data_IF_912369761977
#
_entry.id   IF_912369761977
#
_cell.length_a   1.000
_cell.length_b   1.000
_cell.length_c   1.000
_cell.angle_alpha   90.00
_cell.angle_beta   90.00
_cell.angle_gamma   90.00
#
_symmetry.space_group_name_H-M   'P 1'
#
loop_
_entity.id
_entity.type
_entity.pdbx_description
1 polymer ?
#
# COMPACT_ATOMS: atom_id res chain seq x y z
N UNK A 1 -15.24 -8.33 -9.04
CA UNK A 1 -14.11 -8.95 -10.08
C UNK A 1 -12.94 -8.14 -9.69
N UNK A 2 -12.50 -8.61 -9.35
CA UNK A 2 -10.71 -8.61 -8.41
C UNK A 2 -9.73 -7.98 -9.87
N UNK A 3 -9.67 -8.45 -11.10
CA UNK A 3 -9.14 -7.75 -12.27
C UNK A 3 -9.53 -6.66 -12.63
N UNK A 4 -10.81 -6.53 -12.87
CA UNK A 4 -11.24 -5.03 -12.80
C UNK A 4 -10.18 -3.77 -11.98
N UNK A 5 -10.75 -3.92 -10.63
CA UNK A 5 -10.07 -3.17 -9.87
C UNK A 5 -8.50 -3.07 -10.22
N UNK A 6 -7.71 -4.02 -9.75
CA UNK A 6 -6.55 -4.08 -10.73
C UNK A 6 -6.17 -3.32 -11.61
N UNK A 7 -6.89 -3.43 -12.52
CA UNK A 7 -6.69 -2.82 -13.74
C UNK A 7 -6.94 -1.62 -13.68
N UNK A 8 -8.17 -1.07 -13.33
CA UNK A 8 -8.07 0.32 -12.83
C UNK A 8 -7.73 1.01 -11.93
N UNK A 9 -6.69 0.41 -10.44
CA UNK A 9 -5.95 0.91 -9.75
C UNK A 9 -4.82 1.33 -10.42
N UNK A 10 -4.16 0.08 -10.81
CA UNK A 10 -2.74 0.31 -11.87
C UNK A 10 -3.33 1.00 -12.42
N UNK A 11 -3.78 1.85 -13.69
CA UNK A 11 -3.75 2.54 -14.82
C UNK A 11 -4.36 4.02 -14.55
N UNK A 12 -5.15 4.09 -12.97
CA UNK A 12 -5.22 5.83 -12.35
C UNK A 12 -3.82 6.26 -11.70
N UNK A 13 -2.96 4.78 -10.59
CA UNK A 13 -1.80 5.28 -10.03
C UNK A 13 -0.89 5.06 -11.32
N UNK A 14 -0.65 4.76 -12.05
CA UNK A 14 0.54 5.23 -13.16
C UNK A 14 0.20 6.38 -14.20
N UNK A 15 -0.96 6.69 -14.25
CA UNK A 15 -1.53 8.36 -14.91
C UNK A 15 -0.76 9.21 -14.09
N UNK A 16 -0.74 9.12 -12.94
CA UNK A 16 -0.05 10.15 -12.03
C UNK A 16 1.35 9.70 -11.61
N UNK A 17 2.25 8.98 -12.22
CA UNK A 17 3.23 8.77 -11.61
C UNK A 17 4.42 9.12 -13.23
N UNK A 18 5.29 10.07 -12.92
CA UNK A 18 6.30 10.23 -13.76
C UNK A 18 7.51 10.07 -13.67
N UNK A 19 8.28 9.94 -14.79
CA UNK A 19 9.51 9.21 -14.88
C UNK A 19 9.38 7.50 -14.98
N UNK A 20 10.38 6.83 -14.98
CA UNK A 20 10.73 5.50 -15.41
C UNK A 20 11.97 4.57 -14.21
N UNK A 21 11.75 3.79 -14.08
CA UNK A 21 12.21 2.60 -13.41
C UNK A 21 12.18 3.46 -11.67
N UNK A 22 13.22 3.21 -11.32
CA UNK A 22 14.05 4.44 -9.84
C UNK A 22 13.90 5.61 -9.26
N UNK A 23 13.35 6.61 -10.47
CA UNK A 23 13.16 7.58 -11.14
C UNK A 23 11.90 8.32 -10.81
N UNK A 24 11.17 7.18 -11.25
CA UNK A 24 9.88 7.32 -11.09
C UNK A 24 9.32 8.23 -9.50
N UNK A 25 8.09 9.23 -9.66
CA UNK A 25 7.88 10.21 -8.79
C UNK A 25 6.15 10.02 -9.03
N UNK A 26 5.62 10.58 -7.89
CA UNK A 26 4.39 10.74 -7.60
C UNK A 26 4.34 11.96 -7.75
N UNK A 27 2.77 12.30 -9.39
CA UNK A 27 2.58 13.74 -9.11
C UNK A 27 0.87 13.27 -7.71
N UNK A 28 1.48 14.06 -6.77
CA UNK A 28 0.16 13.34 -5.28
C UNK A 28 -1.04 13.94 -6.27
N UNK A 29 -0.64 15.80 -6.46
CA UNK A 29 -2.49 16.50 -7.39
C UNK A 29 -2.93 15.57 -8.64
N UNK A 30 -2.38 15.18 -9.00
CA UNK A 30 -2.79 14.06 -10.47
C UNK A 30 -3.54 13.01 -9.49
N UNK A 31 -2.95 12.93 -8.50
CA UNK A 31 -3.74 10.91 -7.66
C UNK A 31 -4.70 11.35 -6.93
N UNK A 32 -4.69 12.72 -6.36
CA UNK A 32 -5.75 13.19 -5.36
C UNK A 32 -7.23 13.92 -6.06
N UNK A 33 -6.71 14.13 -7.68
CA UNK A 33 -7.63 14.64 -8.33
C UNK A 33 -8.85 13.00 -8.85
N UNK A 34 -7.76 11.95 -8.62
CA UNK A 34 -8.77 10.57 -9.61
C UNK A 34 -9.06 9.78 -8.25
N UNK A 35 -8.38 9.78 -7.01
CA UNK A 35 -8.80 9.00 -6.34
C UNK A 35 -10.21 9.51 -6.08
N UNK A 36 -11.13 9.97 -6.34
CA UNK A 36 -13.01 10.09 -6.12
C UNK A 36 -13.22 8.84 -7.60
N UNK A 37 -12.58 8.67 -8.62
CA UNK A 37 -13.06 7.32 -9.20
C UNK A 37 -13.10 6.33 -8.79
N UNK A 38 -11.58 5.61 -8.06
CA UNK A 38 -11.07 4.57 -7.23
C UNK A 38 -11.95 4.68 -5.83
N UNK A 39 -12.66 5.72 -5.07
CA UNK A 39 -13.51 5.85 -4.02
C UNK A 39 -14.62 4.85 -4.34
N UNK A 40 -15.23 5.65 -5.46
CA UNK A 40 -16.69 4.81 -6.15
C UNK A 40 -16.50 3.60 -6.53
N UNK A 41 -15.31 3.05 -7.00
CA UNK A 41 -15.14 1.38 -7.24
C UNK A 41 -14.77 0.64 -6.18
N UNK A 42 -14.28 1.12 -5.06
CA UNK A 42 -13.90 0.57 -3.92
C UNK A 42 -14.47 0.39 -2.91
N UNK A 43 -15.04 1.40 -2.60
CA UNK A 43 -16.54 1.52 -1.93
C UNK A 43 -16.57 1.05 -0.22
N UNK A 44 -15.40 0.94 0.25
CA UNK A 44 -15.22 0.90 1.65
C UNK A 44 -15.42 -1.17 1.86
N UNK A 45 -15.36 -1.50 0.82
CA UNK A 45 -15.31 -2.85 0.90
C UNK A 45 -13.87 -3.69 0.73
N UNK A 46 -13.89 -4.39 1.92
CA UNK A 46 -12.43 -4.85 2.43
C UNK A 46 -11.39 -5.67 1.36
N UNK A 47 -12.74 -6.64 0.80
CA UNK A 47 -11.66 -7.54 -0.37
C UNK A 47 -11.25 -6.64 -1.69
N UNK A 48 -12.26 -5.03 -2.38
CA UNK A 48 -11.73 -4.46 -3.24
C UNK A 48 -10.35 -3.64 -2.66
N UNK A 49 -10.66 -2.96 -1.46
CA UNK A 49 -9.56 -2.33 -0.62
C UNK A 49 -7.99 -3.15 -0.76
N UNK A 50 -8.21 -4.33 -0.49
CA UNK A 50 -6.76 -5.48 -0.38
C UNK A 50 -6.42 -5.61 -1.85
N UNK A 51 -7.44 -6.04 -2.87
CA UNK A 51 -7.05 -5.81 -4.28
C UNK A 51 -5.85 -4.86 -4.95
N UNK A 52 -6.85 -2.93 -4.10
CA UNK A 52 -6.20 -2.50 -4.67
C UNK A 52 -5.28 -1.99 -3.99
N UNK A 53 -4.62 -2.48 -2.83
CA UNK A 53 -3.33 -2.48 -2.17
C UNK A 53 -2.42 -3.61 -2.72
N UNK A 54 -2.48 -4.56 -3.36
CA UNK A 54 -1.84 -5.42 -3.95
C UNK A 54 -1.74 -5.11 -5.14
N UNK A 55 -2.81 -4.69 -5.98
CA UNK A 55 -2.15 -3.86 -7.34
C UNK A 55 -0.90 -2.57 -7.36
N UNK A 56 -1.28 -1.71 -6.04
CA UNK A 56 -0.15 -0.84 -5.85
C UNK A 56 1.25 -1.57 -5.89
N UNK A 57 1.04 -2.53 -5.08
CA UNK A 57 2.32 -3.25 -4.45
C UNK A 57 3.11 -3.80 -5.92
N UNK A 58 2.02 -4.26 -6.33
CA UNK A 58 2.77 -4.97 -7.74
C UNK A 58 3.66 -3.88 -8.31
N UNK A 59 2.96 -2.79 -8.63
CA UNK A 59 3.21 -1.67 -9.43
C UNK A 59 4.50 -0.93 -9.32
N UNK A 60 4.46 -0.93 -8.32
CA UNK A 60 5.88 0.08 -7.22
C UNK A 60 7.23 -1.43 -7.37
N UNK A 61 6.98 -2.34 -7.49
CA UNK A 61 7.74 -3.20 -7.43
C UNK A 61 8.34 -3.72 -9.05
N UNK A 62 7.02 -3.54 -9.65
CA UNK A 62 7.90 -3.48 -11.18
C UNK A 62 8.48 -2.37 -11.40
N UNK A 63 8.50 -1.20 -10.78
CA UNK A 63 8.81 0.05 -11.03
C UNK A 63 10.58 -0.35 -10.11
N UNK A 64 10.82 -1.09 -9.72
CA UNK A 64 12.52 -1.23 -8.70
C UNK A 64 11.90 -0.26 -7.73
N UNK A 65 11.24 -0.39 -6.56
CA UNK A 65 10.79 0.23 -5.20
C UNK A 65 11.63 1.35 -5.09
N UNK A 66 11.05 2.45 -5.83
CA UNK A 66 11.97 4.26 -5.99
C UNK A 66 11.46 4.74 -5.03
N UNK A 67 12.20 5.57 -4.39
CA UNK A 67 12.26 6.14 -2.90
C UNK A 67 10.83 6.80 -3.11
N UNK A 68 10.32 6.47 -1.50
CA UNK A 68 9.14 6.91 -1.33
C UNK A 68 7.98 7.23 -2.27
N UNK A 69 7.30 6.12 -3.12
CA UNK A 69 6.87 5.83 -3.93
C UNK A 69 5.50 5.54 -3.32
N UNK A 70 5.81 4.39 -2.85
CA UNK A 70 4.42 3.62 -2.49
C UNK A 70 3.96 4.56 -0.99
N UNK A 71 4.73 4.89 -0.18
CA UNK A 71 4.94 5.63 1.16
C UNK A 71 3.46 7.20 0.32
N UNK A 72 3.88 8.44 -0.73
CA UNK A 72 3.29 8.65 -1.05
C UNK A 72 1.54 8.68 -1.61
N UNK A 73 1.87 7.45 -2.49
CA UNK A 73 0.71 6.87 -2.57
C UNK A 73 -0.45 6.00 -1.73
N UNK A 74 -0.08 5.64 -1.03
CA UNK A 74 -0.67 4.78 0.42
C UNK A 74 -1.46 5.88 1.25
N UNK A 75 -0.71 7.20 1.39
CA UNK A 75 -1.00 8.24 2.67
C UNK A 75 -1.69 9.28 1.56
N UNK A 76 -1.55 8.77 0.45
CA UNK A 76 -3.14 9.90 -0.90
C UNK A 76 -4.29 9.17 -0.64
N UNK A 77 -4.36 7.46 -0.85
CA UNK A 77 -5.24 6.52 -0.84
C UNK A 77 -6.00 7.00 0.55
N UNK A 78 -5.26 6.76 1.79
CA UNK A 78 -5.35 7.25 3.21
C UNK A 78 -6.59 8.26 3.13
N UNK A 79 -5.62 9.30 3.03
CA UNK A 79 -6.41 10.66 3.48
C UNK A 79 -7.34 11.08 2.45
N UNK A 80 -7.86 10.44 1.10
CA UNK A 80 -8.71 10.30 0.32
C UNK A 80 -10.14 9.40 0.88
N UNK A 81 -9.62 8.38 2.05
CA UNK A 81 -10.70 7.96 2.37
C UNK A 81 -11.26 6.72 1.09
N UNK A 82 -10.28 6.25 0.37
CA UNK A 82 -10.39 5.07 -0.10
C UNK A 82 -9.87 3.64 -0.09
N UNK A 83 -9.07 3.78 1.20
CA UNK A 83 -8.55 2.76 1.80
C UNK A 83 -8.86 3.18 3.40
N UNK A 84 -9.68 2.25 4.29
CA UNK A 84 -9.66 2.05 5.62
C UNK A 84 -8.42 1.61 5.99
N UNK A 85 -7.97 2.07 7.99
CA UNK A 85 -7.43 1.08 8.62
C UNK A 85 -6.98 -0.46 8.44
N UNK A 86 -8.63 -0.63 8.32
CA UNK A 86 -8.78 -2.03 8.68
C UNK A 86 -8.17 -3.21 6.89
N UNK A 87 -8.47 -2.14 5.95
CA UNK A 87 -7.88 -2.30 4.83
C UNK A 87 -6.16 -2.82 4.97
N UNK A 88 -5.60 -1.83 5.36
CA UNK A 88 -4.41 -1.74 5.49
C UNK A 88 -3.40 -3.10 6.32
N UNK A 89 -4.65 -2.98 7.57
CA UNK A 89 -4.80 -4.05 8.38
C UNK A 89 -4.63 -5.12 7.80
N UNK A 90 -5.46 -5.72 7.08
CA UNK A 90 -5.98 -6.62 6.12
C UNK A 90 -4.86 -7.42 5.32
N UNK A 91 -4.27 -6.11 4.73
CA UNK A 91 -2.96 -6.17 3.78
C UNK A 91 -1.87 -6.69 4.03
N UNK A 92 -1.44 -6.20 5.46
CA UNK A 92 -0.64 -6.24 6.58
C UNK A 92 -0.53 -8.23 7.09
N UNK A 93 -1.85 -8.48 7.09
CA UNK A 93 -1.52 -9.92 8.12
C UNK A 93 -2.20 -11.03 6.74
N UNK A 94 -2.35 -10.44 5.54
CA UNK A 94 -2.29 -11.18 4.83
C UNK A 94 -1.54 -12.01 4.10
N UNK A 95 -1.08 -13.49 4.42
CA UNK A 95 -0.21 -14.41 3.89
C UNK A 95 -0.87 -14.88 2.57
N UNK A 96 -0.30 -14.27 1.53
CA UNK A 96 -0.93 -15.01 0.02
C UNK A 96 0.90 -15.19 -0.37
N UNK A 97 1.23 -16.31 -1.10
CA UNK A 97 1.68 -17.09 -1.56
C UNK A 97 2.13 -16.22 -3.14
N UNK A 98 0.60 -15.66 -3.77
CA UNK A 98 0.97 -15.07 -4.90
C UNK A 98 1.48 -13.47 -4.77
N UNK A 99 0.91 -12.81 -3.84
CA UNK A 99 0.97 -11.53 -3.54
C UNK A 99 2.63 -11.29 -2.47
N UNK A 100 3.16 -12.04 -2.07
CA UNK A 100 4.43 -11.82 -1.53
C UNK A 100 5.84 -11.30 -2.18
N UNK A 101 5.77 -10.58 -3.34
CA UNK A 101 6.63 -10.40 -4.12
C UNK A 101 6.40 -8.96 -3.86
N UNK A 102 7.52 -7.93 -3.18
CA UNK A 102 7.39 -7.08 -3.00
C UNK A 102 7.41 -6.27 -1.77
N UNK A 103 6.05 -7.38 -1.20
CA UNK A 103 5.77 -6.98 0.29
C UNK A 103 6.64 -6.42 1.08
N UNK A 104 7.79 -7.57 1.71
CA UNK A 104 8.79 -6.85 2.60
C UNK A 104 9.35 -5.52 2.10
N UNK A 105 9.59 -5.21 1.17
CA UNK A 105 10.50 -4.14 1.09
C UNK A 105 9.16 -2.58 0.99
N UNK A 106 7.90 -3.33 0.29
CA UNK A 106 6.56 -2.13 0.95
C UNK A 106 6.30 -1.94 2.59
N UNK A 107 6.80 -2.98 3.21
CA UNK A 107 6.53 -3.10 4.56
C UNK A 107 7.15 -1.92 5.24
N UNK A 108 8.53 -2.42 5.00
CA UNK A 108 9.91 -1.80 5.16
C UNK A 108 9.64 0.15 5.05
N UNK A 109 9.10 0.00 3.65
CA UNK A 109 9.40 1.53 3.66
C UNK A 109 8.09 2.18 4.12
N UNK A 110 7.25 2.00 4.34
CA UNK A 110 5.72 2.16 4.95
C UNK A 110 5.65 2.37 6.35
N UNK A 111 6.63 1.87 6.97
CA UNK A 111 6.76 1.22 8.67
C UNK A 111 6.08 2.45 9.40
N UNK A 112 6.91 3.43 8.74
CA UNK A 112 6.48 4.85 9.64
C UNK A 112 4.72 5.62 9.80
N UNK A 113 4.60 5.15 8.01
CA UNK A 113 2.94 5.79 7.98
C UNK A 113 2.32 4.72 8.70
N UNK A 114 2.51 3.00 8.76
CA UNK A 114 1.76 2.15 9.66
C UNK A 114 1.71 2.56 11.42
N UNK A 115 3.01 2.89 11.80
CA UNK A 115 3.03 3.19 12.85
C UNK A 115 2.13 4.52 13.19
N UNK A 116 1.93 5.51 12.45
CA UNK A 116 1.01 6.77 12.68
C UNK A 116 -0.22 6.49 12.71
N UNK A 117 -0.73 5.41 11.59
CA UNK A 117 -2.07 4.97 11.78
C UNK A 117 -2.44 4.24 13.11
N UNK A 118 -1.75 3.23 13.14
CA UNK A 118 -1.93 2.90 14.86
C UNK A 118 -2.24 3.71 15.93
N UNK A 119 -1.16 4.89 15.85
CA UNK A 119 -1.28 5.90 16.89
C UNK A 119 -2.15 7.14 16.91
N UNK A 120 -2.88 6.78 16.05
CA UNK A 120 -4.19 8.00 15.46
C UNK A 120 -5.57 7.10 15.80
N UNK A 121 -5.52 5.71 16.34
CA UNK A 121 -6.33 5.23 17.06
C UNK A 121 -6.40 5.25 18.58
N UNK A 122 -5.31 5.42 19.42
CA UNK A 122 -4.97 5.48 20.32
C UNK A 122 -4.84 6.76 21.14
N UNK A 123 -5.57 7.20 21.52
CA UNK A 123 -5.84 8.38 22.85
C UNK A 123 -5.94 7.68 24.28
N UNK A 124 -5.95 6.44 24.19
CA UNK A 124 -5.82 5.68 25.33
C UNK A 124 -4.94 4.64 25.12
N UNK A 125 -3.69 4.57 26.07
CA UNK A 125 -3.29 3.25 26.64
C UNK A 125 -2.33 2.78 26.23
N UNK A 126 -0.85 2.85 26.80
CA UNK A 126 0.23 2.25 26.50
C UNK A 126 -0.23 0.73 26.09
N UNK A 127 0.33 0.14 24.92
CA UNK A 127 0.99 -1.00 24.72
C UNK A 127 1.94 -1.25 22.97
N UNK A 128 2.82 -0.60 23.35
CA UNK A 128 3.72 -0.56 22.06
C UNK A 128 3.98 -2.31 21.59
N UNK A 129 3.26 -3.00 21.95
CA UNK A 129 3.29 -4.53 21.84
C UNK A 129 2.90 -5.06 21.16
N UNK A 130 1.45 -5.11 20.49
CA UNK A 130 1.02 -5.03 19.16
C UNK A 130 1.47 -4.61 17.56
N UNK A 131 2.45 -4.45 17.38
CA UNK A 131 2.73 -3.69 16.27
C UNK A 131 2.08 -5.26 15.51
N UNK A 132 1.34 -4.68 14.44
CA UNK A 132 0.98 -5.36 13.29
C UNK A 132 2.65 -6.87 12.65
N UNK A 133 2.49 -7.86 13.50
CA UNK A 133 3.04 -8.83 13.03
C UNK A 133 3.81 -8.83 11.66
N UNK A 134 4.79 -7.87 11.59
CA UNK A 134 5.44 -7.84 10.02
C UNK A 134 7.33 -8.60 10.52
N UNK A 135 7.50 -8.87 11.92
CA UNK A 135 8.37 -9.57 11.60
C UNK A 135 8.83 -10.98 10.93
N UNK A 136 7.79 -11.51 11.23
CA UNK A 136 7.83 -12.81 9.93
C UNK A 136 8.26 -12.30 8.56
N UNK A 137 7.25 -11.15 7.74
CA UNK A 137 7.29 -10.74 6.66
C UNK A 137 9.11 -10.23 6.52
N UNK A 138 9.30 -9.37 7.59
CA UNK A 138 10.31 -8.95 7.29
C UNK A 138 11.94 -9.81 7.46
N UNK A 139 11.48 -10.89 7.92
CA UNK A 139 12.99 -11.92 8.12
C UNK A 139 12.66 -12.44 7.05
N UNK A 140 11.53 -13.05 6.33
CA UNK A 140 11.59 -14.12 5.35
C UNK A 140 11.84 -13.89 3.54
N UNK A 141 12.77 -12.52 3.95
CA UNK A 141 13.04 -11.95 2.39
C UNK A 141 14.45 -11.90 2.73
N UNK A 142 15.59 -11.81 4.13
CA UNK A 142 17.17 -11.58 3.62
C UNK A 142 17.72 -12.92 3.41
N UNK A 143 16.52 -13.88 3.20
CA UNK A 143 17.18 -15.45 2.86
C UNK A 143 17.60 -15.57 1.31
N UNK A 144 17.40 -14.64 -0.12
CA UNK A 144 17.47 -14.37 -1.06
C UNK A 144 18.44 -13.83 -1.58
N UNK A 145 19.30 -13.41 -0.87
CA UNK A 145 20.43 -12.73 -1.55
C UNK A 145 21.76 -13.20 -1.04
N UNK A 146 21.95 -14.67 -1.94
CA UNK A 146 22.97 -15.19 -1.76
C UNK A 146 23.39 -15.79 -3.15
#
# INVERSE_FOLDING_TARGET
NPAFIRTLVTAVTESSIEGRGTDSKLNNTVLKNRTEVLRRYVDNIADRELQLLYAVQTLVTQRQHPKGLIQGIFETLYDSNVVSEEGFESWVSADDPLEREGKAVALKTITSFLTWLKDADHESDQEADDFWDISGELQNNEVKLI
#
